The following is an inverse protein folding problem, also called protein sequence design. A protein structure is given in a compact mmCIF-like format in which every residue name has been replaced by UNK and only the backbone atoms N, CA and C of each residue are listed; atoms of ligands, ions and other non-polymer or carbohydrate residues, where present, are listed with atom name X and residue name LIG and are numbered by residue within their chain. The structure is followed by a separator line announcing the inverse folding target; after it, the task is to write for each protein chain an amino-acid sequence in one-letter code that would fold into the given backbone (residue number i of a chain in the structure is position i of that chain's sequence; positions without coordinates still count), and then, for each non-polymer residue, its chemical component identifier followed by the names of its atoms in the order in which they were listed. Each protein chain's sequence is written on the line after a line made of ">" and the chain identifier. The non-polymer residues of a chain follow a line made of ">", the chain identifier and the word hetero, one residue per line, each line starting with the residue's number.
data_IF_266303253694
#
_entry.id   IF_266303253694
#
_cell.length_a   1.000
_cell.length_b   1.000
_cell.length_c   1.000
_cell.angle_alpha   90.00
_cell.angle_beta   90.00
_cell.angle_gamma   90.00
#
_symmetry.space_group_name_H-M   'P 1'
#
loop_
_entity.id
_entity.type
_entity.pdbx_description
1 polymer ?
#
# COMPACT_ATOMS: atom_id res chain seq x y z
N UNK A 1 20.34 5.20 -55.24
CA UNK A 1 19.43 5.65 -54.71
C UNK A 1 19.90 6.79 -53.77
N UNK A 2 18.80 8.04 -54.31
CA UNK A 2 18.69 9.01 -53.55
C UNK A 2 17.42 9.02 -52.74
N UNK A 3 18.50 8.83 -51.48
CA UNK A 3 17.02 8.87 -50.15
C UNK A 3 16.46 10.34 -50.15
N UNK A 4 15.47 11.03 -50.07
CA UNK A 4 14.91 12.11 -49.57
C UNK A 4 15.52 12.73 -48.24
N UNK A 5 16.26 13.83 -47.93
CA UNK A 5 16.17 14.01 -46.80
C UNK A 5 14.51 13.94 -45.60
N UNK A 6 13.30 14.03 -46.36
CA UNK A 6 12.05 14.17 -45.75
C UNK A 6 11.91 12.40 -45.07
N UNK A 7 12.16 11.55 -45.92
CA UNK A 7 11.88 10.55 -45.83
C UNK A 7 12.90 9.75 -44.37
N UNK A 8 14.18 9.98 -44.34
CA UNK A 8 15.00 9.88 -43.75
C UNK A 8 14.63 10.75 -42.11
N UNK A 9 14.22 11.78 -42.05
CA UNK A 9 13.65 12.64 -40.89
C UNK A 9 12.10 11.60 -40.48
N UNK A 10 11.65 11.23 -41.36
CA UNK A 10 9.67 10.10 -41.00
C UNK A 10 10.75 8.90 -40.54
N UNK A 11 11.51 8.33 -40.93
CA UNK A 11 12.28 7.13 -39.99
C UNK A 11 12.50 7.39 -39.06
N UNK A 12 13.70 8.09 -39.02
CA UNK A 12 14.21 8.66 -37.88
C UNK A 12 12.92 8.61 -36.23
N UNK A 13 12.35 9.69 -36.66
CA UNK A 13 10.95 10.03 -36.11
C UNK A 13 9.69 8.76 -35.70
N UNK A 14 9.67 8.10 -36.20
CA UNK A 14 9.19 6.25 -35.81
C UNK A 14 10.01 5.84 -35.66
N UNK A 15 11.53 5.49 -35.47
CA UNK A 15 12.03 5.20 -34.91
C UNK A 15 12.08 5.47 -33.04
N UNK A 16 12.44 6.06 -33.39
CA UNK A 16 12.18 7.30 -31.77
C UNK A 16 11.26 7.41 -31.02
N UNK A 17 9.99 7.17 -31.80
CA UNK A 17 8.46 7.02 -31.32
C UNK A 17 8.35 5.20 -30.63
N UNK A 18 9.13 4.25 -31.54
CA UNK A 18 9.16 3.17 -31.37
C UNK A 18 9.85 2.65 -29.70
N UNK A 19 11.26 3.60 -29.87
CA UNK A 19 11.75 3.59 -29.23
C UNK A 19 11.69 4.43 -27.41
N UNK A 20 10.66 5.15 -27.94
CA UNK A 20 10.09 5.73 -26.35
C UNK A 20 8.86 4.99 -25.69
N UNK A 21 8.10 4.51 -26.91
CA UNK A 21 7.72 3.15 -26.28
C UNK A 21 8.15 1.60 -26.05
N UNK A 22 9.39 1.29 -26.27
CA UNK A 22 9.60 0.23 -25.95
C UNK A 22 11.05 0.62 -24.44
N UNK A 23 10.71 1.60 -23.94
CA UNK A 23 11.37 2.42 -23.16
C UNK A 23 10.39 2.16 -21.48
N UNK A 24 9.56 1.24 -22.18
CA UNK A 24 8.45 1.60 -20.61
C UNK A 24 8.24 -0.19 -21.02
N UNK A 25 9.93 -0.79 -20.55
CA UNK A 25 10.15 -2.18 -20.34
C UNK A 25 9.61 -2.07 -18.78
N UNK A 26 8.75 -2.03 -18.44
CA UNK A 26 8.44 -2.78 -16.72
C UNK A 26 9.40 -3.81 -16.55
N UNK A 27 10.49 -3.56 -15.91
CA UNK A 27 11.15 -4.63 -14.95
C UNK A 27 10.46 -5.62 -14.66
N UNK A 28 10.32 -6.74 -15.18
CA UNK A 28 9.47 -7.93 -14.34
C UNK A 28 10.35 -8.78 -13.54
N UNK A 29 9.82 -9.16 -12.73
CA UNK A 29 10.09 -10.02 -11.91
C UNK A 29 9.44 -10.93 -11.31
N UNK A 30 9.73 -12.50 -11.08
CA UNK A 30 9.90 -13.75 -10.57
C UNK A 30 8.87 -13.87 -8.93
N UNK A 31 8.43 -14.11 -8.42
CA UNK A 31 8.10 -14.80 -6.62
C UNK A 31 9.21 -15.34 -6.81
N UNK A 32 9.94 -15.45 -5.95
CA UNK A 32 10.97 -16.40 -4.95
C UNK A 32 9.61 -17.08 -3.71
N UNK A 33 9.05 -16.61 -3.14
CA UNK A 33 8.53 -16.73 -1.83
C UNK A 33 7.88 -16.09 -1.67
N UNK A 34 6.41 -16.45 -0.67
CA UNK A 34 5.63 -15.96 -0.23
C UNK A 34 5.04 -15.91 1.07
N UNK A 35 5.00 -15.43 2.04
CA UNK A 35 4.81 -15.47 3.60
C UNK A 35 4.30 -14.45 4.63
N UNK A 36 3.32 -14.81 4.86
CA UNK A 36 2.89 -13.48 5.86
C UNK A 36 2.59 -12.10 5.53
N UNK A 37 1.92 -12.35 4.44
CA UNK A 37 1.80 -11.36 3.42
C UNK A 37 3.28 -10.41 2.37
N UNK A 38 4.36 -11.17 2.85
CA UNK A 38 5.49 -10.46 2.27
C UNK A 38 5.86 -11.49 1.32
N UNK A 39 5.72 -10.93 -0.03
CA UNK A 39 6.67 -11.56 -1.22
C UNK A 39 8.08 -11.06 -1.19
N UNK A 40 9.10 -12.09 -1.75
CA UNK A 40 10.09 -12.08 -2.10
C UNK A 40 9.94 -12.03 -3.48
N UNK A 41 10.85 -11.28 -4.43
CA UNK A 41 10.47 -11.50 -5.97
C UNK A 41 12.18 -11.00 -6.46
N UNK A 42 12.69 -11.52 -7.54
CA UNK A 42 13.67 -11.56 -7.87
C UNK A 42 13.37 -11.18 -9.45
N UNK A 43 14.73 -10.61 -10.12
CA UNK A 43 14.78 -10.02 -11.33
C UNK A 43 14.37 -8.44 -11.53
N UNK A 44 14.06 -7.48 -10.32
CA UNK A 44 13.54 -6.12 -10.01
C UNK A 44 14.76 -5.53 -10.07
N UNK A 45 16.08 -5.59 -11.09
CA UNK A 45 17.10 -4.40 -10.28
C UNK A 45 16.93 -3.73 -10.17
N UNK A 46 16.23 -2.64 -11.14
CA UNK A 46 15.72 -1.29 -11.24
C UNK A 46 14.54 -0.58 -10.18
N UNK A 47 14.10 -1.82 -9.57
CA UNK A 47 12.75 -1.50 -8.49
C UNK A 47 13.17 0.01 -6.96
N UNK A 48 12.64 0.82 -7.26
CA UNK A 48 12.74 1.75 -6.19
C UNK A 48 12.22 1.29 -4.88
N UNK A 49 12.91 1.89 -3.94
CA UNK A 49 12.23 1.61 -2.63
C UNK A 49 11.07 2.33 -2.31
N UNK A 50 9.53 1.70 -1.59
CA UNK A 50 8.44 2.21 -1.60
C UNK A 50 8.15 2.36 -3.15
N UNK A 51 8.17 1.39 -3.78
CA UNK A 51 7.55 1.42 -5.63
C UNK A 51 6.26 0.44 -5.25
N UNK A 52 5.15 0.68 -5.89
CA UNK A 52 3.89 0.11 -6.28
C UNK A 52 4.45 -1.06 -7.41
N UNK A 53 4.55 -2.26 -6.88
CA UNK A 53 4.52 -3.44 -7.79
C UNK A 53 2.73 -3.82 -7.69
N UNK A 54 2.46 -4.59 -9.43
CA UNK A 54 1.63 -4.84 -9.67
C UNK A 54 2.10 -6.97 -9.78
N UNK A 55 1.02 -7.44 -8.74
CA UNK A 55 1.20 -8.69 -8.65
C UNK A 55 -0.26 -9.18 -9.24
N UNK A 56 0.02 -10.74 -9.73
CA UNK A 56 -1.58 -11.30 -10.44
C UNK A 56 -2.85 -11.27 -9.76
N UNK A 57 -3.67 -11.43 -10.22
CA UNK A 57 -5.03 -11.11 -9.84
C UNK A 57 -4.80 -9.46 -8.90
N UNK A 58 -4.68 -8.36 -9.53
CA UNK A 58 -4.85 -7.36 -9.43
C UNK A 58 -4.54 -7.35 -7.79
N UNK A 59 -3.23 -7.71 -7.00
CA UNK A 59 -3.10 -7.56 -6.15
C UNK A 59 -1.86 -6.91 -6.06
N UNK A 60 -1.94 -5.59 -5.54
CA UNK A 60 -0.73 -4.79 -5.34
C UNK A 60 0.33 -4.46 -4.26
N UNK A 61 1.45 -4.80 -4.36
CA UNK A 61 2.44 -4.39 -3.36
C UNK A 61 3.41 -3.44 -3.01
N UNK A 62 3.83 -3.34 -2.00
CA UNK A 62 5.08 -1.87 -1.67
C UNK A 62 6.76 -2.32 -1.73
N UNK A 63 6.97 -1.63 -2.18
CA UNK A 63 9.02 -2.46 -2.19
C UNK A 63 9.21 -1.72 -0.82
N UNK A 64 9.62 -2.80 0.17
CA UNK A 64 10.53 -1.82 1.80
C UNK A 64 11.74 -2.61 1.59
N UNK A 65 12.36 -3.62 1.17
CA UNK A 65 13.56 -4.04 1.51
C UNK A 65 14.24 -4.45 -0.03
N UNK A 66 15.17 -4.05 -0.41
CA UNK A 66 16.34 -4.11 -1.71
C UNK A 66 17.51 -4.61 -1.02
N UNK A 67 17.27 -6.10 -1.39
CA UNK A 67 18.49 -7.07 -1.31
C UNK A 67 19.59 -7.22 -2.87
N UNK A 68 20.51 -7.24 -2.92
CA UNK A 68 21.41 -7.84 -4.25
C UNK A 68 20.38 -8.52 -4.79
N UNK A 69 20.03 -9.67 -4.47
CA UNK A 69 19.49 -10.57 -5.43
C UNK A 69 18.12 -10.43 -5.45
N UNK A 70 17.27 -10.18 -4.46
CA UNK A 70 16.13 -9.91 -4.04
C UNK A 70 15.45 -8.70 -4.08
N UNK A 71 13.86 -8.35 -3.80
CA UNK A 71 12.84 -7.22 -3.55
C UNK A 71 12.05 -7.82 -2.92
N UNK A 72 12.19 -7.29 -1.72
CA UNK A 72 11.12 -7.33 -0.37
C UNK A 72 9.81 -6.62 -0.36
N UNK A 73 8.79 -7.36 -0.95
CA UNK A 73 7.81 -6.55 -1.37
C UNK A 73 6.37 -6.52 -0.09
N UNK A 74 5.61 -5.32 0.43
CA UNK A 74 4.25 -5.89 1.46
C UNK A 74 3.31 -6.29 0.53
N UNK A 75 2.76 -7.32 0.65
CA UNK A 75 1.42 -7.29 -0.10
C UNK A 75 -0.02 -6.68 0.68
N UNK A 76 -0.49 -5.76 -0.30
CA UNK A 76 -2.14 -4.83 0.16
C UNK A 76 -2.84 -4.81 -0.47
N UNK A 77 -3.03 -6.12 -0.27
CA UNK A 77 -4.42 -7.22 -0.72
C UNK A 77 -4.49 -8.81 -0.28
N UNK A 78 -5.23 -9.41 -0.61
CA UNK A 78 -5.38 -10.99 -0.03
C UNK A 78 -3.91 -11.67 -0.94
N UNK A 79 -3.23 -12.20 -0.58
CA UNK A 79 -2.12 -13.09 -0.68
C UNK A 79 -2.28 -14.40 -1.11
N UNK A 80 -3.88 -14.96 -1.14
CA UNK A 80 -4.21 -16.51 -1.46
C UNK A 80 -3.87 -16.92 -2.80
N UNK A 81 -3.87 -15.72 -3.59
CA UNK A 81 -4.20 -15.84 -5.17
C UNK A 81 -2.34 -16.07 -5.29
N UNK A 82 -1.57 -15.70 -4.60
CA UNK A 82 -0.14 -15.08 -5.00
C UNK A 82 0.23 -16.64 -4.68
N UNK A 83 1.12 -17.09 -6.02
CA UNK A 83 2.10 -18.54 -5.68
C UNK A 83 4.02 -18.14 -5.97
N UNK A 84 4.65 -19.00 -5.77
CA UNK A 84 5.84 -18.98 -6.33
C UNK A 84 5.95 -19.36 -7.68
N UNK A 85 6.93 -18.76 -8.31
CA UNK A 85 7.08 -18.60 -9.54
C UNK A 85 6.14 -17.88 -10.43
N UNK A 86 5.22 -16.98 -9.76
CA UNK A 86 4.31 -15.83 -10.53
C UNK A 86 5.07 -14.44 -10.65
N UNK A 87 4.82 -13.93 -12.29
CA UNK A 87 5.41 -12.98 -12.39
C UNK A 87 4.87 -11.94 -12.03
N UNK A 88 5.83 -10.83 -11.38
CA UNK A 88 5.70 -9.18 -10.67
C UNK A 88 6.17 -8.52 -11.92
N UNK A 89 5.19 -7.11 -11.68
CA UNK A 89 5.54 -6.07 -12.59
C UNK A 89 5.83 -5.09 -11.57
N UNK A 90 6.97 -4.00 -12.32
CA UNK A 90 7.30 -2.48 -11.77
C UNK A 90 6.41 -1.61 -12.21
N UNK A 91 5.47 -0.85 -11.25
CA UNK A 91 5.07 0.26 -11.76
C UNK A 91 5.55 1.55 -12.12
N UNK A 92 7.33 1.63 -11.87
CA UNK A 92 8.16 3.19 -11.74
C UNK A 92 7.49 3.84 -11.12
N UNK A 93 6.38 4.01 -10.11
CA UNK A 93 5.75 4.81 -9.38
C UNK A 93 5.89 4.32 -7.56
N UNK A 94 6.14 5.32 -6.80
CA UNK A 94 6.43 5.79 -5.69
C UNK A 94 4.18 5.36 -5.35
N UNK A 95 4.00 4.15 -4.05
CA UNK A 95 2.89 4.28 -3.83
C UNK A 95 2.09 5.58 -2.90
N UNK A 96 1.65 6.21 -3.71
CA UNK A 96 0.88 7.47 -3.31
C UNK A 96 -0.77 6.80 -2.97
N UNK A 97 -1.12 7.68 -2.33
CA UNK A 97 -2.80 7.80 -1.85
C UNK A 97 -3.57 9.11 -2.21
N UNK A 98 -4.71 9.07 -3.21
CA UNK A 98 -5.45 10.36 -3.29
C UNK A 98 -5.60 11.04 -1.69
N UNK A 99 -5.80 12.33 -2.14
CA UNK A 99 -5.84 13.19 -0.46
C UNK A 99 -6.80 14.92 -0.71
N UNK A 100 -7.57 14.90 0.41
CA UNK A 100 -8.25 16.01 -0.07
C UNK A 100 -9.96 15.87 0.57
N UNK A 101 -10.71 17.17 0.14
CA UNK A 101 -11.79 16.92 0.87
C UNK A 101 -12.85 15.83 0.08
N UNK A 102 -12.42 15.40 -0.85
CA UNK A 102 -13.13 14.72 -1.71
C UNK A 102 -12.79 13.01 -1.14
N UNK A 103 -12.35 13.02 -0.09
CA UNK A 103 -11.83 11.36 1.13
C UNK A 103 -13.06 11.51 1.97
N UNK A 104 -13.78 12.68 2.39
CA UNK A 104 -14.61 12.88 3.52
C UNK A 104 -15.57 11.86 3.36
N UNK A 105 -15.57 11.04 4.40
CA UNK A 105 -17.56 10.34 3.97
C UNK A 105 -17.19 9.03 2.94
N UNK A 106 -16.02 8.93 2.62
CA UNK A 106 -15.83 7.82 2.18
C UNK A 106 -14.89 6.31 2.51
N UNK A 107 -15.19 5.04 2.37
CA UNK A 107 -14.81 3.64 2.48
C UNK A 107 -13.61 3.43 1.92
N UNK A 108 -12.39 3.14 1.72
CA UNK A 108 -11.15 3.08 0.33
C UNK A 108 -10.02 2.29 0.87
N UNK A 109 -9.77 1.08 0.33
CA UNK A 109 -8.31 0.48 0.62
C UNK A 109 -7.34 1.09 0.84
N UNK A 110 -5.96 0.49 1.01
CA UNK A 110 -5.17 0.63 1.42
C UNK A 110 -4.18 2.15 0.16
N UNK A 111 -4.72 1.22 -0.94
CA UNK A 111 -4.38 2.41 -2.21
C UNK A 111 -5.15 3.69 -2.35
N UNK A 112 -6.11 3.71 -1.33
CA UNK A 112 -7.19 4.84 -1.43
C UNK A 112 -8.47 4.86 -3.07
N UNK A 113 -8.73 3.43 -3.30
CA UNK A 113 -9.52 2.95 -4.40
C UNK A 113 -10.85 3.09 -3.54
N UNK A 114 -11.94 3.15 -3.77
CA UNK A 114 -13.40 3.19 -3.31
C UNK A 114 -13.67 1.84 -3.31
N UNK A 115 -14.12 1.30 -1.80
CA UNK A 115 -14.82 0.23 -1.23
C UNK A 115 -15.86 0.20 -1.34
N UNK A 116 -16.83 1.68 -0.99
CA UNK A 116 -18.08 1.90 -0.63
C UNK A 116 -19.11 1.69 -1.66
N UNK A 117 -18.79 1.24 -2.89
CA UNK A 117 -20.11 1.48 -3.97
C UNK A 117 -20.59 3.06 -4.10
N UNK A 118 -19.72 3.72 -4.09
CA UNK A 118 -20.46 5.48 -4.14
C UNK A 118 -19.63 5.66 -5.37
N UNK A 119 -18.94 4.81 -6.45
CA UNK A 119 -18.07 5.79 -7.56
C UNK A 119 -16.99 6.01 -7.41
N UNK A 120 -16.34 6.58 -8.27
CA UNK A 120 -14.80 6.91 -8.19
C UNK A 120 -14.66 7.73 -7.27
N UNK A 121 -13.29 7.94 -7.01
CA UNK A 121 -12.97 9.50 -6.22
C UNK A 121 -12.32 9.87 -7.51
N UNK A 122 -12.77 11.50 -7.77
CA UNK A 122 -11.90 12.56 -8.13
C UNK A 122 -10.87 13.34 -7.39
N UNK A 123 -9.61 12.95 -7.48
CA UNK A 123 -8.46 13.53 -6.54
C UNK A 123 -7.56 14.04 -7.53
N UNK A 124 -7.71 15.54 -7.02
CA UNK A 124 -6.46 16.38 -7.65
C UNK A 124 -4.98 16.45 -7.09
N UNK A 125 -5.25 15.92 -5.75
CA UNK A 125 -3.87 15.77 -5.48
C UNK A 125 -3.87 14.25 -4.74
N UNK A 126 -2.45 13.46 -4.94
CA UNK A 126 -1.56 12.75 -4.27
C UNK A 126 -0.70 12.73 -3.04
N UNK A 127 -0.23 12.08 -2.33
CA UNK A 127 0.48 11.92 -1.39
C UNK A 127 1.53 10.64 -1.56
N UNK A 128 2.17 10.85 -1.18
CA UNK A 128 3.53 9.04 -0.80
C UNK A 128 3.13 8.97 0.55
N UNK A 129 2.85 8.03 0.55
CA UNK A 129 2.29 6.50 2.01
C UNK A 129 3.53 7.16 2.99
N UNK A 130 4.77 6.72 2.11
CA UNK A 130 5.67 6.72 3.55
C UNK A 130 6.52 7.95 3.83
N UNK A 131 6.60 8.81 5.21
CA UNK A 131 7.25 10.11 5.27
C UNK A 131 7.75 10.36 6.53
N UNK A 132 9.02 11.33 6.11
CA UNK A 132 9.76 11.06 7.63
C UNK A 132 8.45 11.60 8.35
N UNK A 133 8.48 11.51 9.82
CA UNK A 133 7.70 12.34 10.62
C UNK A 133 8.33 13.48 10.86
N UNK A 134 7.69 14.13 11.29
CA UNK A 134 8.36 15.45 11.91
C UNK A 134 8.47 15.01 13.73
N UNK A 135 10.18 15.41 13.60
CA UNK A 135 10.57 15.59 15.10
C UNK A 135 9.34 16.10 16.20
N UNK A 136 10.09 15.69 17.53
CA UNK A 136 9.13 15.68 18.80
C UNK A 136 9.16 17.53 19.03
N UNK A 137 10.00 18.22 18.45
CA UNK A 137 10.14 19.53 18.66
C UNK A 137 8.83 20.53 17.88
N UNK A 138 9.02 20.11 16.72
CA UNK A 138 7.90 20.46 15.69
C UNK A 138 6.58 20.21 15.88
N UNK A 139 6.38 18.90 16.79
CA UNK A 139 4.46 18.40 16.90
C UNK A 139 4.25 19.40 17.78
N UNK A 140 3.10 19.85 17.62
CA UNK A 140 2.17 20.31 18.76
C UNK A 140 1.35 19.41 19.54
N UNK A 141 1.33 19.77 21.02
CA UNK A 141 0.74 18.89 21.96
C UNK A 141 -0.41 18.44 21.53
N UNK A 142 -1.06 17.10 21.83
CA UNK A 142 -2.03 16.21 21.73
C UNK A 142 -3.53 17.06 22.91
N UNK A 143 -3.60 17.83 22.38
CA UNK A 143 -5.27 18.62 22.89
C UNK A 143 -6.20 18.18 22.61
N UNK A 144 -6.63 17.88 21.33
CA UNK A 144 -8.25 17.60 20.71
C UNK A 144 -7.82 16.26 19.73
N UNK A 145 -8.93 15.30 20.03
CA UNK A 145 -8.88 13.89 19.44
C UNK A 145 -9.13 13.93 17.45
N UNK A 146 -8.26 13.67 17.06
CA UNK A 146 -8.68 13.55 15.57
C UNK A 146 -9.40 13.19 15.05
N UNK A 147 -11.02 13.79 14.35
CA UNK A 147 -12.20 12.97 13.96
C UNK A 147 -11.78 12.31 12.51
N UNK A 148 -11.17 11.28 12.73
CA UNK A 148 -11.93 10.48 11.67
C UNK A 148 -12.72 9.98 11.62
N UNK A 149 -13.03 9.83 10.08
CA UNK A 149 -14.49 9.20 10.02
C UNK A 149 -15.49 8.75 11.19
N UNK A 150 -16.85 9.53 11.34
CA UNK A 150 -17.69 8.61 12.16
C UNK A 150 -18.05 7.02 11.71
N UNK A 151 -16.95 6.10 12.02
CA UNK A 151 -17.53 4.53 11.88
C UNK A 151 -18.28 4.36 12.85
N UNK A 152 -19.58 4.21 12.91
CA UNK A 152 -20.44 3.80 13.82
C UNK A 152 -20.19 2.54 14.07
N UNK A 153 -19.14 2.17 14.39
CA UNK A 153 -18.68 1.19 15.37
C UNK A 153 -19.71 1.82 16.55
N UNK A 154 -20.77 0.98 17.37
CA UNK A 154 -21.05 0.75 18.36
C UNK A 154 -19.96 0.56 19.48
N UNK A 155 -19.94 1.69 20.16
CA UNK A 155 -18.55 1.45 21.34
C UNK A 155 -18.70 0.01 21.80
N UNK A 156 -18.59 -1.24 22.04
CA UNK A 156 -18.14 -2.44 22.22
C UNK A 156 -18.57 -2.09 23.72
N UNK A 157 -19.73 -2.13 24.30
CA UNK A 157 -20.04 -1.39 25.62
C UNK A 157 -19.10 -2.74 26.61
N UNK A 158 -18.21 -2.10 27.03
CA UNK A 158 -17.29 -3.27 28.06
C UNK A 158 -18.24 -3.72 28.85
N UNK A 159 -17.80 -5.25 29.02
CA UNK A 159 -18.48 -6.03 29.94
C UNK A 159 -18.70 -4.86 31.11
N UNK A 160 -19.44 -4.87 31.61
CA UNK A 160 -19.33 -4.19 32.97
C UNK A 160 -18.33 -5.08 34.05
N UNK A 161 -17.14 -4.28 34.62
CA UNK A 161 -16.60 -5.05 35.54
C UNK A 161 -16.98 -5.28 36.64
N UNK A 162 -17.68 -6.57 37.15
CA UNK A 162 -18.82 -7.19 37.64
C UNK A 162 -17.71 -6.07 39.63
N UNK A 163 -18.55 -5.32 39.87
CA UNK A 163 -18.28 -4.71 40.90
C UNK A 163 -17.73 -5.29 42.48
N UNK A 164 -16.87 -4.95 43.20
CA UNK A 164 -16.16 -5.75 43.89
C UNK A 164 -17.25 -6.43 44.82
N UNK A 165 -17.82 -5.91 45.22
CA UNK A 165 -19.09 -6.53 46.26
C UNK A 165 -19.59 -7.64 45.75
N UNK A 166 -19.57 -8.08 44.18
CA UNK A 166 -19.97 -9.94 43.42
C UNK A 166 -19.04 -10.66 43.69
N UNK A 167 -17.68 -10.49 43.86
CA UNK A 167 -16.29 -11.03 43.96
C UNK A 167 -16.77 -11.59 45.05
N UNK A 168 -17.20 -11.03 46.31
CA UNK A 168 -17.57 -11.65 47.52
C UNK A 168 -18.45 -12.73 47.73
N UNK A 169 -19.33 -12.85 46.95
CA UNK A 169 -20.43 -14.17 46.74
C UNK A 169 -19.60 -15.25 46.33
N UNK A 170 -18.95 -15.01 45.47
CA UNK A 170 -18.50 -16.51 44.54
C UNK A 170 -17.33 -17.26 45.02
N UNK A 171 -16.38 -16.74 46.41
CA UNK A 171 -15.71 -17.33 46.90
C UNK A 171 -15.56 -16.82 48.51
N UNK A 172 -16.82 -17.79 48.92
CA UNK A 172 -16.19 -17.71 51.06
C UNK A 172 -15.35 -18.34 51.55
N UNK A 173 -14.67 -19.12 50.67
CA UNK A 173 -13.77 -19.32 51.32
C UNK A 173 -11.97 -19.01 50.65
N UNK A 174 -11.45 -17.96 50.69
CA UNK A 174 -10.06 -17.92 51.07
C UNK A 174 -9.55 -16.76 51.75
N UNK A 175 -8.45 -17.81 52.80
CA UNK A 175 -8.11 -17.38 53.83
C UNK A 175 -6.59 -16.32 53.44
N UNK A 176 -7.32 -15.13 53.33
CA UNK A 176 -5.66 -14.13 53.41
C UNK A 176 -4.66 -14.44 54.32
N UNK A 177 -3.79 -15.69 53.46
CA UNK A 177 -2.42 -15.18 54.58
C UNK A 177 -1.25 -14.14 54.32
N UNK A 178 -1.01 -13.55 55.22
CA UNK A 178 -0.27 -12.39 55.58
C UNK A 178 1.21 -12.38 54.70
#
# INVERSE_FOLDING_TARGET
>A
MNLRPEEISSVIKEQIERYSSELNVSDVGTVIQVADGIARVHGLENAMQGELLEFPSEVYGMVLNLEEDNVGAVLLGDHKNINEGDTVKTTGRVVEVPVGDCMLGRVVNALGQPIDGKGPIQATRHRQIERVAPGVISRKSVDTPLQTIKCPVRPRQRPEQPRADQFKQLHPYAPFNR
#
